data_IF_515339458373
#
_entry.id   IF_515339458373
#
_cell.length_a   1.000
_cell.length_b   1.000
_cell.length_c   1.000
_cell.angle_alpha   90.00
_cell.angle_beta   90.00
_cell.angle_gamma   90.00
#
_symmetry.space_group_name_H-M   'P 1'
#
loop_
_entity.id
_entity.type
_entity.pdbx_description
1 polymer ?
#
# COMPACT_ATOMS: atom_id res chain seq x y z
N UNK A 1 -11.00 38.28 -28.49
CA UNK A 1 -9.88 38.31 -28.03
C UNK A 1 -9.53 37.25 -26.82
N UNK A 2 -8.95 36.28 -26.60
CA UNK A 2 -9.32 34.98 -26.14
C UNK A 2 -9.92 35.14 -24.22
N UNK A 3 -10.34 34.67 -23.94
CA UNK A 3 -10.45 33.43 -22.44
C UNK A 3 -10.36 32.11 -22.48
N UNK A 4 -8.78 31.96 -21.69
CA UNK A 4 -7.95 31.03 -21.48
C UNK A 4 -7.20 31.06 -20.27
N UNK A 5 -7.83 30.78 -19.03
CA UNK A 5 -7.30 30.99 -17.62
C UNK A 5 -8.28 30.12 -16.80
N UNK A 6 -9.06 29.52 -16.56
CA UNK A 6 -9.60 29.40 -15.66
C UNK A 6 -9.56 27.49 -15.41
N UNK A 7 -8.93 26.90 -16.25
CA UNK A 7 -9.06 25.55 -16.58
C UNK A 7 -7.89 24.99 -15.20
N UNK A 8 -6.72 25.51 -14.95
CA UNK A 8 -5.21 25.00 -14.10
C UNK A 8 -5.70 24.66 -13.24
N UNK A 9 -6.91 25.83 -12.79
CA UNK A 9 -6.92 25.55 -11.01
C UNK A 9 -7.64 24.24 -10.66
N UNK A 10 -8.72 24.20 -11.25
CA UNK A 10 -9.65 23.46 -11.07
C UNK A 10 -8.99 21.98 -11.26
N UNK A 11 -8.35 21.74 -12.12
CA UNK A 11 -7.50 20.39 -11.95
C UNK A 11 -6.56 20.24 -10.86
N UNK A 12 -5.99 21.10 -10.84
CA UNK A 12 -5.11 20.87 -9.05
C UNK A 12 -5.24 20.97 -8.16
N UNK A 13 -6.57 21.04 -8.03
CA UNK A 13 -7.71 20.93 -6.29
C UNK A 13 -8.22 19.61 -6.62
N UNK A 14 -8.43 18.91 -7.87
CA UNK A 14 -9.12 17.66 -8.06
C UNK A 14 -7.92 16.64 -8.26
N UNK A 15 -6.66 16.68 -8.68
CA UNK A 15 -6.28 15.89 -8.69
C UNK A 15 -5.42 15.82 -7.04
N UNK A 16 -5.32 16.46 -6.03
CA UNK A 16 -5.05 16.70 -4.92
C UNK A 16 -5.99 16.04 -3.93
N UNK A 17 -7.28 16.05 -4.03
CA UNK A 17 -8.67 15.47 -3.81
C UNK A 17 -8.30 14.28 -3.76
N UNK A 18 -8.24 13.40 -5.31
CA UNK A 18 -8.19 12.45 -5.44
C UNK A 18 -7.20 11.53 -5.03
N UNK A 19 -5.88 12.17 -4.52
CA UNK A 19 -4.35 11.52 -4.43
C UNK A 19 -5.22 11.20 -2.26
N UNK A 20 -5.71 12.72 -2.17
CA UNK A 20 -6.31 12.18 -0.96
C UNK A 20 -6.82 10.93 -0.42
N UNK A 21 -7.91 10.74 -1.82
CA UNK A 21 -8.67 9.46 -1.50
C UNK A 21 -8.24 8.45 -1.50
N UNK A 22 -7.34 8.57 -2.25
CA UNK A 22 -6.61 7.13 -3.05
C UNK A 22 -5.63 6.87 -1.56
N UNK A 23 -4.89 7.81 -0.85
CA UNK A 23 -3.96 7.59 0.67
C UNK A 23 -4.94 7.10 1.47
N UNK A 24 -6.47 7.57 1.51
CA UNK A 24 -7.01 7.75 2.93
C UNK A 24 -7.61 6.14 2.84
N UNK A 25 -7.92 5.17 1.48
CA UNK A 25 -8.45 4.19 1.44
C UNK A 25 -7.19 2.78 1.25
N UNK A 26 -5.75 3.79 1.11
CA UNK A 26 -4.60 2.53 1.60
C UNK A 26 -4.76 2.71 2.59
N UNK A 27 -4.85 3.26 3.76
CA UNK A 27 -4.59 3.74 5.04
C UNK A 27 -5.78 3.30 5.68
N UNK A 28 -6.93 2.24 4.96
CA UNK A 28 -8.02 2.24 5.87
C UNK A 28 -8.10 0.66 5.45
N UNK A 29 -7.62 0.28 4.03
CA UNK A 29 -7.16 -1.14 3.77
C UNK A 29 -6.16 -1.93 4.70
N UNK A 30 -4.85 -1.18 5.07
CA UNK A 30 -3.98 -1.40 5.45
C UNK A 30 -4.20 -1.49 7.00
N UNK A 31 -4.69 -0.55 7.34
CA UNK A 31 -5.22 -0.85 8.88
C UNK A 31 -6.31 -2.12 9.17
N UNK A 32 -7.24 -2.63 8.00
CA UNK A 32 -8.52 -4.24 8.02
C UNK A 32 -7.51 -4.97 8.01
N UNK A 33 -6.35 -5.18 7.21
CA UNK A 33 -5.54 -6.37 6.72
C UNK A 33 -4.94 -7.03 8.17
N UNK A 34 -4.94 -6.09 9.42
CA UNK A 34 -3.91 -6.30 10.65
C UNK A 34 -4.75 -7.50 11.06
N UNK A 35 -5.97 -7.58 11.04
CA UNK A 35 -6.87 -8.77 11.40
C UNK A 35 -6.28 -9.80 10.90
N UNK A 36 -5.71 -10.26 9.96
CA UNK A 36 -5.90 -11.45 9.08
C UNK A 36 -4.10 -12.04 9.53
N UNK A 37 -3.74 -11.32 10.23
CA UNK A 37 -2.35 -11.61 10.63
C UNK A 37 -2.61 -12.17 12.39
N UNK A 38 -2.25 -13.22 12.71
CA UNK A 38 -1.78 -13.77 14.12
C UNK A 38 -1.55 -13.11 15.43
N UNK A 39 0.02 -12.13 14.28
CA UNK A 39 0.69 -11.20 15.67
C UNK A 39 1.49 -9.77 14.66
N UNK A 40 1.05 -9.32 15.52
CA UNK A 40 1.73 -7.78 15.61
C UNK A 40 2.46 -7.52 14.31
N UNK A 41 3.59 -7.89 14.97
CA UNK A 41 4.75 -7.72 14.13
C UNK A 41 4.63 -8.16 12.61
N UNK A 42 3.96 -9.14 12.42
CA UNK A 42 3.69 -9.93 11.07
C UNK A 42 2.67 -9.08 10.28
N UNK A 43 1.64 -8.31 10.84
CA UNK A 43 0.84 -7.48 9.89
C UNK A 43 1.40 -6.27 9.68
N UNK A 44 2.87 -5.65 10.93
CA UNK A 44 3.66 -4.69 10.32
C UNK A 44 4.91 -5.03 9.21
N UNK A 45 5.10 -6.18 9.35
CA UNK A 45 6.23 -6.34 8.07
C UNK A 45 5.05 -6.82 6.82
N UNK A 46 4.24 -6.83 6.79
CA UNK A 46 3.16 -6.85 5.78
C UNK A 46 3.21 -5.67 5.02
N UNK A 47 2.48 -4.54 6.08
CA UNK A 47 2.62 -3.15 5.66
C UNK A 47 3.66 -3.10 4.78
N UNK A 48 5.12 -3.01 5.83
CA UNK A 48 6.09 -2.41 5.02
C UNK A 48 6.60 -3.18 3.62
N UNK A 49 5.96 -4.26 3.63
CA UNK A 49 6.21 -4.94 1.91
C UNK A 49 5.26 -4.64 1.19
N UNK A 50 4.45 -3.82 1.30
CA UNK A 50 2.98 -3.17 0.59
C UNK A 50 3.70 -1.90 0.24
N UNK A 51 4.58 -1.10 1.49
CA UNK A 51 4.96 -0.05 0.94
C UNK A 51 5.90 0.43 0.27
N UNK A 52 7.30 -0.75 0.15
CA UNK A 52 8.40 -1.28 -0.47
C UNK A 52 7.79 -1.51 -2.13
N UNK A 53 6.28 -2.30 -2.14
CA UNK A 53 5.68 -2.70 -3.41
C UNK A 53 5.33 -1.37 -4.28
N UNK A 54 4.54 -0.15 -3.24
CA UNK A 54 4.06 0.56 -3.87
C UNK A 54 4.87 2.16 -3.67
N UNK A 55 6.23 1.67 -3.42
CA UNK A 55 7.39 3.12 -3.39
C UNK A 55 7.48 3.49 -4.46
N UNK A 56 8.54 4.69 -4.98
CA UNK A 56 8.74 5.14 -6.30
C UNK A 56 10.06 3.92 -6.82
N UNK A 57 11.04 3.23 -6.10
CA UNK A 57 11.57 2.17 -6.27
C UNK A 57 11.62 1.51 -7.77
N UNK A 58 12.48 1.77 -8.73
CA UNK A 58 11.90 0.92 -9.98
C UNK A 58 12.90 -0.14 -10.02
N UNK A 59 13.33 -0.89 -9.10
CA UNK A 59 13.32 -2.14 -9.27
C UNK A 59 13.25 -2.84 -7.71
N UNK A 60 12.17 -3.16 -7.65
CA UNK A 60 11.76 -4.27 -6.59
C UNK A 60 12.32 -5.70 -6.53
N UNK A 61 13.55 -5.67 -5.77
CA UNK A 61 14.17 -7.68 -5.45
C UNK A 61 13.52 -7.77 -4.17
N UNK A 62 13.46 -8.58 -3.77
CA UNK A 62 13.31 -8.83 -2.38
C UNK A 62 14.44 -8.55 -1.29
N UNK A 63 15.61 -8.11 -1.94
CA UNK A 63 16.85 -7.40 -0.93
C UNK A 63 16.45 -5.93 -1.23
N UNK A 64 15.93 -5.27 -1.93
CA UNK A 64 16.23 -4.02 -1.54
C UNK A 64 14.85 -3.19 -0.97
N UNK A 65 13.64 -4.38 -1.23
CA UNK A 65 12.45 -4.32 0.02
C UNK A 65 12.78 -4.28 1.39
N UNK A 66 13.55 -5.50 1.57
CA UNK A 66 14.28 -5.69 3.15
C UNK A 66 14.94 -4.32 3.63
N UNK A 67 15.99 -3.77 2.41
CA UNK A 67 16.32 -2.44 2.97
C UNK A 67 15.66 -1.58 3.60
N UNK A 68 14.61 -1.14 2.72
CA UNK A 68 13.51 0.05 2.54
C UNK A 68 12.72 -0.21 3.70
N UNK A 69 12.69 -1.91 4.13
CA UNK A 69 12.00 -1.67 5.11
C UNK A 69 12.86 -1.67 6.82
N UNK A 70 14.10 -1.57 6.60
CA UNK A 70 15.42 -1.34 7.53
C UNK A 70 15.58 -2.95 8.10
N UNK A 71 15.19 -4.26 6.99
CA UNK A 71 15.04 -5.27 7.39
C UNK A 71 17.15 -5.91 7.38
N UNK A 72 17.55 -6.62 8.10
CA UNK A 72 18.87 -7.37 7.35
C UNK A 72 18.76 -8.40 6.75
N UNK A 73 17.87 -8.18 6.21
CA UNK A 73 17.80 -9.50 4.75
C UNK A 73 16.37 -9.57 4.63
N UNK A 74 16.09 -10.47 3.52
CA UNK A 74 14.78 -10.42 2.55
C UNK A 74 14.16 -11.78 3.98
N UNK A 75 14.55 -12.51 4.77
CA UNK A 75 13.77 -13.32 5.40
C UNK A 75 12.41 -13.10 6.20
N UNK A 76 12.14 -12.32 6.45
CA UNK A 76 11.25 -11.48 7.05
C UNK A 76 10.02 -11.64 6.12
N UNK A 77 10.25 -10.72 5.10
CA UNK A 77 9.52 -10.36 3.67
C UNK A 77 9.05 -11.69 3.35
N UNK A 78 9.99 -12.59 3.09
CA UNK A 78 9.67 -13.90 2.61
C UNK A 78 9.04 -14.95 3.37
N UNK A 79 8.99 -14.65 4.20
CA UNK A 79 8.16 -15.49 5.57
C UNK A 79 6.74 -15.26 5.64
N UNK A 80 6.35 -14.17 5.46
CA UNK A 80 4.55 -13.27 4.60
C UNK A 80 4.82 -13.91 3.75
N UNK A 81 5.25 -14.35 2.98
CA UNK A 81 4.84 -14.87 1.24
C UNK A 81 4.96 -16.56 1.17
N UNK A 82 5.41 -16.90 2.24
CA UNK A 82 6.02 -18.56 1.65
C UNK A 82 5.46 -19.01 2.95
N UNK A 83 5.71 -18.39 4.38
CA UNK A 83 5.69 -19.40 5.57
C UNK A 83 4.13 -18.67 6.65
N UNK A 84 4.09 -17.80 6.08
CA UNK A 84 3.20 -17.14 7.32
C UNK A 84 1.71 -18.00 6.93
N UNK A 85 1.33 -17.82 8.40
CA UNK A 85 -0.26 -18.23 8.78
C UNK A 85 -1.24 -17.05 9.04
N UNK A 86 -1.33 -16.58 7.77
CA UNK A 86 -2.68 -15.50 7.18
C UNK A 86 -3.65 -15.78 6.19
N UNK A 87 -4.75 -15.07 6.28
CA UNK A 87 -6.03 -15.71 5.43
C UNK A 87 -5.64 -14.58 4.26
N UNK A 88 -5.56 -15.01 2.74
CA UNK A 88 -4.80 -14.92 1.21
C UNK A 88 -6.88 -14.55 0.90
N UNK A 89 -7.53 -15.51 1.23
CA UNK A 89 -9.46 -15.30 0.71
C UNK A 89 -9.30 -13.64 1.38
N UNK A 90 -9.85 -13.82 2.58
CA UNK A 90 -9.58 -12.31 3.78
C UNK A 90 -8.85 -11.11 3.13
N UNK A 91 -7.58 -11.37 2.85
CA UNK A 91 -7.21 -9.96 1.98
C UNK A 91 -7.28 -9.93 0.91
N UNK A 92 -8.01 -10.41 -0.24
CA UNK A 92 -9.00 -10.45 -1.12
C UNK A 92 -9.92 -9.59 -1.43
N UNK A 93 -10.31 -10.07 -0.27
CA UNK A 93 -11.99 -9.43 -0.41
C UNK A 93 -11.70 -7.88 0.85
N UNK A 94 -10.58 -7.98 1.67
CA UNK A 94 -10.76 -6.50 1.98
C UNK A 94 -10.07 -5.76 1.13
N UNK A 95 -9.10 -6.07 0.22
CA UNK A 95 -8.57 -5.41 -1.48
C UNK A 95 -10.21 -5.19 -2.29
N UNK A 96 -11.11 -5.73 -2.43
CA UNK A 96 -12.08 -5.66 -3.17
C UNK A 96 -13.32 -4.89 -2.48
N UNK A 97 -13.60 -5.08 -1.43
CA UNK A 97 -14.09 -3.78 -1.07
C UNK A 97 -14.05 -2.52 -0.91
N UNK A 98 -12.51 -2.53 -0.98
CA UNK A 98 -11.53 -1.21 -0.31
C UNK A 98 -12.11 0.08 -2.00
N UNK A 99 -11.97 -1.13 -2.92
CA UNK A 99 -12.04 -0.09 -4.77
C UNK A 99 -13.65 -0.34 -4.66
N UNK A 100 -14.76 -0.85 -4.45
CA UNK A 100 -16.07 -0.90 -4.70
C UNK A 100 -16.82 -0.16 -3.40
N UNK A 101 -16.00 0.88 -3.15
CA UNK A 101 -16.88 2.20 -1.72
C UNK A 101 -16.82 3.59 -2.71
#
# INVERSE_FOLDING_TARGET
>A
MGLHGKEAVDDGASIETTLELWASSLRDMTARMRDLFTQERVAASANLFLDGLLGDERRKTGWMRAEAAGDPGPWRQQGILGRGRWDADGMRDIVRESFNR
#
